data_IF_697200505867
#
_entry.id   IF_697200505867
#
_cell.length_a   1.000
_cell.length_b   1.000
_cell.length_c   1.000
_cell.angle_alpha   90.00
_cell.angle_beta   90.00
_cell.angle_gamma   90.00
#
_symmetry.space_group_name_H-M   'P 1'
#
loop_
_entity.id
_entity.type
_entity.pdbx_description
1 polymer ?
#
# COMPACT_ATOMS: atom_id res chain seq x y z
N UNK A 1 -12.11 -21.20 11.11
CA UNK A 1 -10.86 -20.03 11.79
C UNK A 1 -10.40 -19.27 10.46
N UNK A 2 -10.72 -18.42 10.16
CA UNK A 2 -10.38 -17.18 9.43
C UNK A 2 -9.37 -15.93 9.82
N UNK A 3 -8.69 -15.19 8.86
CA UNK A 3 -8.12 -13.97 9.33
C UNK A 3 -8.39 -12.51 10.08
N UNK A 4 -9.89 -12.54 10.25
CA UNK A 4 -10.88 -11.77 11.24
C UNK A 4 -10.66 -12.82 12.70
N UNK A 5 -10.39 -13.71 12.61
CA UNK A 5 -10.11 -14.63 14.14
C UNK A 5 -8.78 -13.71 14.73
N UNK A 6 -8.12 -13.44 14.41
CA UNK A 6 -6.80 -13.01 14.51
C UNK A 6 -6.81 -11.56 15.41
N UNK A 7 -8.06 -10.92 14.81
CA UNK A 7 -8.28 -9.61 15.82
C UNK A 7 -9.17 -9.54 16.88
N UNK A 8 -9.37 -11.06 17.34
CA UNK A 8 -10.55 -11.13 18.33
C UNK A 8 -9.48 -11.53 19.49
N UNK A 9 -7.98 -11.73 18.69
CA UNK A 9 -7.20 -12.87 19.86
C UNK A 9 -6.99 -11.80 21.48
N UNK A 10 -6.78 -12.87 22.20
CA UNK A 10 -6.62 -11.53 23.22
C UNK A 10 -5.05 -12.26 23.86
N UNK A 11 -4.63 -11.55 25.13
CA UNK A 11 -3.25 -12.12 25.16
C UNK A 11 -3.03 -13.39 25.92
N UNK A 12 -4.17 -13.73 27.03
CA UNK A 12 -4.41 -15.15 27.66
C UNK A 12 -4.86 -16.05 27.19
N UNK A 13 -4.97 -15.81 25.54
CA UNK A 13 -5.30 -17.12 25.03
C UNK A 13 -3.89 -17.39 24.48
N UNK A 14 -2.91 -16.62 24.06
CA UNK A 14 -1.39 -17.24 23.73
C UNK A 14 -0.97 -17.42 24.84
N UNK A 15 -0.84 -16.92 25.82
CA UNK A 15 0.19 -17.26 27.09
C UNK A 15 0.30 -19.05 27.13
N UNK A 16 -0.91 -19.74 26.88
CA UNK A 16 -0.86 -20.97 27.41
C UNK A 16 -0.45 -22.51 26.12
N UNK A 17 0.31 -21.16 24.74
CA UNK A 17 0.47 -22.39 23.65
C UNK A 17 1.91 -22.65 23.87
N UNK A 18 2.47 -23.69 23.23
CA UNK A 18 3.83 -24.15 23.34
C UNK A 18 4.44 -22.64 22.28
N UNK A 19 5.75 -22.37 23.03
CA UNK A 19 6.59 -21.49 22.72
C UNK A 19 6.50 -20.42 22.81
N UNK A 20 4.82 -20.38 22.81
CA UNK A 20 4.52 -18.22 23.25
C UNK A 20 4.87 -17.93 23.98
N UNK A 21 6.41 -17.37 25.25
CA UNK A 21 6.44 -16.32 26.12
C UNK A 21 5.65 -14.87 25.76
N UNK A 22 5.54 -14.66 26.95
CA UNK A 22 5.21 -13.38 27.31
C UNK A 22 4.85 -12.10 26.30
N UNK A 23 6.52 -11.91 25.83
CA UNK A 23 7.01 -11.06 25.22
C UNK A 23 6.72 -11.27 23.72
N UNK A 24 6.65 -12.83 23.10
CA UNK A 24 5.87 -13.12 21.74
C UNK A 24 4.57 -12.55 21.82
N UNK A 25 3.82 -12.97 22.93
CA UNK A 25 2.43 -12.65 23.00
C UNK A 25 1.76 -11.06 22.51
N UNK A 26 2.77 -10.47 23.45
CA UNK A 26 3.11 -8.65 23.14
C UNK A 26 3.10 -8.26 22.12
N UNK A 27 4.40 -8.98 21.66
CA UNK A 27 4.83 -8.56 20.19
C UNK A 27 3.61 -9.16 19.05
N UNK A 28 2.95 -10.09 19.34
CA UNK A 28 2.04 -10.32 17.81
C UNK A 28 0.31 -9.42 18.18
N UNK A 29 0.21 -9.05 19.62
CA UNK A 29 -0.92 -8.01 19.72
C UNK A 29 -0.41 -7.29 18.94
N UNK A 30 0.81 -6.30 19.89
CA UNK A 30 0.94 -5.26 18.94
C UNK A 30 0.85 -4.75 17.42
N UNK A 31 1.39 -6.63 17.38
CA UNK A 31 1.27 -6.11 15.68
C UNK A 31 -0.03 -6.03 15.19
N UNK A 32 -0.66 -6.88 15.34
CA UNK A 32 -2.16 -6.34 15.25
C UNK A 32 -2.89 -5.53 15.37
N UNK A 33 -2.44 -4.51 16.34
CA UNK A 33 -3.13 -3.22 16.60
C UNK A 33 -2.16 -2.12 15.44
N UNK A 34 -0.97 -2.07 15.66
CA UNK A 34 -0.35 -1.39 13.84
C UNK A 34 -0.54 -1.90 12.72
N UNK A 35 -1.30 -3.17 12.43
CA UNK A 35 -1.65 -3.39 11.13
C UNK A 35 -3.13 -2.79 11.07
N UNK A 36 -3.71 -2.49 11.97
CA UNK A 36 -5.08 -1.25 12.11
C UNK A 36 -4.98 -0.27 11.40
N UNK A 37 -3.38 0.24 11.21
CA UNK A 37 -3.09 1.53 10.78
C UNK A 37 -2.44 1.21 9.30
N UNK A 38 -2.57 0.69 8.97
CA UNK A 38 -1.80 0.43 7.10
C UNK A 38 -3.23 0.29 6.32
N UNK A 39 -2.71 1.23 5.43
CA UNK A 39 -3.43 2.06 4.59
C UNK A 39 -4.26 1.25 3.61
N UNK A 40 -5.40 1.88 2.92
CA UNK A 40 -6.45 0.73 2.23
C UNK A 40 -5.66 0.07 0.75
N UNK A 41 -4.65 0.18 0.24
CA UNK A 41 -4.53 -0.39 -0.51
C UNK A 41 -3.45 -1.59 -0.26
N UNK A 42 -3.03 -1.55 1.23
CA UNK A 42 -1.81 -2.69 1.32
C UNK A 42 -3.19 -3.56 2.01
N UNK A 43 -4.44 -3.13 2.90
CA UNK A 43 -5.15 -4.09 3.24
C UNK A 43 -5.87 -4.43 1.68
N UNK A 44 -6.57 -4.09 1.03
CA UNK A 44 -6.78 -4.76 -0.38
C UNK A 44 -6.20 -5.59 -0.78
N UNK A 45 -4.52 -5.51 -0.83
CA UNK A 45 -3.99 -6.89 -1.33
C UNK A 45 -3.74 -7.61 -0.21
N UNK A 46 -3.77 -7.89 1.13
CA UNK A 46 -3.68 -8.40 2.14
C UNK A 46 -4.92 -9.32 2.02
N UNK A 47 -6.46 -9.14 2.28
CA UNK A 47 -7.38 -9.85 1.77
C UNK A 47 -7.41 -10.80 0.55
N UNK A 48 -6.24 -10.70 0.12
CA UNK A 48 -5.83 -12.53 -0.62
C UNK A 48 -6.82 -12.56 -1.79
N UNK A 49 -7.47 -11.58 -2.61
CA UNK A 49 -8.23 -11.78 -3.31
C UNK A 49 -7.64 -12.61 -4.75
N UNK A 50 -7.27 -13.53 -5.56
CA UNK A 50 -7.29 -14.42 -6.38
C UNK A 50 -6.37 -13.30 -7.34
N UNK A 51 -5.13 -13.67 -8.02
CA UNK A 51 -4.85 -12.73 -9.17
C UNK A 51 -4.51 -11.00 -8.93
N UNK A 52 -5.15 -11.04 -7.56
CA UNK A 52 -4.62 -9.14 -7.61
C UNK A 52 -3.55 -9.40 -6.85
N UNK A 53 -2.52 -8.56 -7.32
CA UNK A 53 -0.85 -8.21 -6.48
C UNK A 53 -0.87 -6.92 -6.59
N UNK A 54 0.02 -6.47 -5.46
CA UNK A 54 0.14 -5.65 -4.77
C UNK A 54 0.04 -4.27 -5.48
N UNK A 55 0.93 -4.35 -6.77
CA UNK A 55 0.62 -2.72 -7.68
C UNK A 55 -0.75 -2.59 -8.42
N UNK A 56 -1.45 -4.30 -8.62
CA UNK A 56 -3.14 -4.34 -9.06
C UNK A 56 -3.63 -3.25 -7.78
N UNK A 57 -3.53 -4.23 -6.90
CA UNK A 57 -5.08 -3.62 -5.35
C UNK A 57 -3.98 -1.92 -5.14
N UNK A 58 -2.93 -1.55 -5.50
CA UNK A 58 -2.69 -0.30 -5.51
C UNK A 58 -3.39 0.83 -6.79
N UNK A 59 -3.71 0.47 -7.41
CA UNK A 59 -4.23 1.09 -8.67
C UNK A 59 -5.64 0.99 -8.75
N UNK A 60 -6.62 -0.57 -8.12
CA UNK A 60 -8.26 -0.91 -8.22
C UNK A 60 -7.90 0.16 -6.80
N UNK A 61 -7.59 0.89 -5.50
CA UNK A 61 -7.42 1.16 -4.59
C UNK A 61 -7.73 2.48 -4.74
N UNK A 62 -6.66 3.39 -5.72
CA UNK A 62 -6.70 4.64 -6.25
C UNK A 62 -7.98 4.74 -6.84
N UNK A 63 -8.37 4.23 -7.70
CA UNK A 63 -9.67 4.32 -8.70
C UNK A 63 -11.04 4.73 -7.91
N UNK A 64 -11.14 3.46 -6.66
CA UNK A 64 -12.38 3.00 -6.77
C UNK A 64 -12.55 4.11 -5.18
N UNK A 65 -11.18 4.02 -4.50
CA UNK A 65 -11.43 4.99 -3.35
C UNK A 65 -11.55 4.22 -2.09
N UNK A 66 -12.48 3.44 -2.02
CA UNK A 66 -12.83 2.75 -0.43
C UNK A 66 -13.15 0.89 -1.39
N UNK A 67 -13.43 0.46 0.08
CA UNK A 67 -13.90 -1.05 -0.69
C UNK A 67 -15.95 -1.37 -0.78
N UNK A 68 -16.49 -0.41 -0.46
CA UNK A 68 -17.73 -0.54 -0.30
C UNK A 68 -17.87 0.01 -2.32
N UNK A 69 -17.16 0.99 -2.58
CA UNK A 69 -17.36 1.56 -4.01
C UNK A 69 -16.89 0.22 -5.00
N UNK A 70 -15.69 -0.48 -4.49
CA UNK A 70 -15.03 -1.39 -5.24
C UNK A 70 -16.49 -2.63 -5.16
N UNK A 71 -16.96 -2.71 -4.74
CA UNK A 71 -18.16 -4.34 -4.38
C UNK A 71 -19.69 -3.87 -5.19
N UNK A 72 -19.38 -2.72 -5.40
CA UNK A 72 -20.43 -2.21 -6.47
C UNK A 72 -20.14 -1.87 -7.46
N UNK A 73 -18.70 -1.98 -8.22
CA UNK A 73 -18.07 -2.29 -9.21
C UNK A 73 -18.59 -3.48 -10.43
N UNK A 74 -19.26 -3.21 -11.71
CA UNK A 74 -19.66 -4.33 -12.64
C UNK A 74 -18.42 -4.70 -13.06
N UNK A 75 -18.33 -5.93 -13.65
CA UNK A 75 -16.71 -6.50 -14.56
C UNK A 75 -16.66 -5.41 -15.50
N UNK A 76 -17.68 -4.95 -16.49
CA UNK A 76 -16.74 -4.29 -17.23
C UNK A 76 -16.37 -2.63 -16.62
N UNK A 77 -16.88 -2.13 -15.75
CA UNK A 77 -16.26 -1.78 -14.78
C UNK A 77 -14.93 -1.52 -14.64
N UNK A 78 -14.72 -2.50 -13.74
CA UNK A 78 -12.93 -3.23 -13.43
C UNK A 78 -12.34 -3.24 -14.69
N UNK A 79 -12.53 -3.95 -15.75
CA UNK A 79 -11.80 -3.75 -17.07
C UNK A 79 -11.16 -2.41 -17.27
N UNK A 80 -12.39 -1.20 -17.17
CA UNK A 80 -11.46 0.10 -17.04
C UNK A 80 -10.08 0.45 -16.36
N UNK A 81 -10.31 -0.64 -15.23
CA UNK A 81 -8.76 -0.28 -14.46
C UNK A 81 -7.78 -0.66 -15.20
N UNK A 82 -6.74 0.56 -14.89
CA UNK A 82 -5.09 -0.11 -15.58
C UNK A 82 -4.80 -1.58 -14.85
N UNK A 83 -4.21 -2.48 -15.68
CA UNK A 83 -3.97 -3.72 -15.65
C UNK A 83 -4.74 -4.58 -15.03
N UNK A 84 -5.91 -4.33 -15.17
CA UNK A 84 -7.12 -4.98 -14.61
C UNK A 84 -7.43 -5.80 -15.83
N UNK A 85 -7.38 -7.17 -16.34
CA UNK A 85 -8.27 -7.80 -17.28
C UNK A 85 -9.15 -8.65 -16.92
N UNK A 86 -9.48 -9.78 -17.67
CA UNK A 86 -10.59 -10.11 -17.53
C UNK A 86 -10.57 -11.07 -16.46
N UNK A 87 -9.03 -11.85 -16.02
CA UNK A 87 -9.12 -12.56 -14.91
C UNK A 87 -8.75 -12.46 -13.84
N UNK A 88 -8.57 -11.20 -13.76
CA UNK A 88 -8.71 -10.50 -12.11
C UNK A 88 -9.88 -9.96 -12.19
N UNK A 89 -10.66 -9.13 -12.83
CA UNK A 89 -12.21 -8.77 -12.85
C UNK A 89 -12.89 -9.86 -12.09
N UNK A 90 -13.05 -10.75 -13.23
CA UNK A 90 -13.73 -12.16 -12.42
C UNK A 90 -13.37 -12.25 -11.05
N UNK A 91 -12.21 -12.55 -10.68
CA UNK A 91 -11.86 -12.79 -9.08
C UNK A 91 -12.38 -12.15 -8.40
N UNK A 92 -12.02 -10.77 -8.62
CA UNK A 92 -12.69 -9.77 -7.71
C UNK A 92 -14.09 -9.86 -7.56
N UNK A 93 -14.78 -10.03 -8.70
CA UNK A 93 -16.17 -10.26 -8.90
C UNK A 93 -16.48 -11.76 -7.87
N UNK A 94 -16.00 -12.71 -8.24
CA UNK A 94 -16.45 -14.03 -7.24
C UNK A 94 -16.04 -14.01 -6.06
N UNK A 95 -15.00 -12.89 -5.85
CA UNK A 95 -14.63 -12.48 -4.02
C UNK A 95 -15.54 -12.08 -3.26
N UNK A 96 -16.24 -11.41 -4.27
CA UNK A 96 -17.79 -10.71 -3.02
C UNK A 96 -18.45 -11.07 -3.25
N UNK A 97 -19.14 -12.44 -4.71
CA UNK A 97 -20.02 -12.30 -4.44
C UNK A 97 -20.24 -14.11 -3.39
N UNK A 98 -19.30 -14.52 -2.91
CA UNK A 98 -19.41 -15.19 -1.54
C UNK A 98 -19.79 -14.64 -0.14
N UNK A 99 -20.67 -15.14 0.34
CA UNK A 99 -21.07 -14.50 1.87
C UNK A 99 -19.91 -14.84 2.92
N UNK A 100 -18.84 -16.16 2.67
CA UNK A 100 -17.81 -16.15 3.82
C UNK A 100 -16.73 -14.45 3.73
N UNK A 101 -16.46 -14.51 2.13
CA UNK A 101 -15.82 -13.36 2.34
C UNK A 101 -16.08 -11.89 2.25
N UNK A 102 -17.38 -12.28 1.91
CA UNK A 102 -18.20 -10.42 2.55
C UNK A 102 -18.32 -10.40 4.16
N UNK A 103 -18.59 -11.26 4.81
CA UNK A 103 -18.57 -11.57 6.20
C UNK A 103 -17.30 -11.19 7.00
N UNK A 104 -15.91 -12.30 6.85
CA UNK A 104 -14.92 -11.85 6.90
C UNK A 104 -14.58 -10.33 6.77
N UNK A 105 -14.60 -9.95 5.76
CA UNK A 105 -14.48 -8.08 5.28
C UNK A 105 -15.38 -7.46 6.60
N UNK A 106 -16.63 -7.48 6.31
CA UNK A 106 -17.55 -6.77 8.10
C UNK A 106 -16.34 -7.14 9.32
N UNK A 107 -16.05 -8.24 9.19
CA UNK A 107 -15.63 -8.14 10.71
C UNK A 107 -14.03 -7.99 11.10
N UNK A 108 -13.14 -7.59 9.96
CA UNK A 108 -11.91 -6.85 9.77
C UNK A 108 -12.38 -4.90 9.14
N UNK A 109 -13.57 -5.16 9.10
CA UNK A 109 -14.05 -3.48 9.22
C UNK A 109 -14.35 -3.24 10.73
N UNK A 110 -14.84 -4.05 11.66
CA UNK A 110 -15.50 -3.99 12.91
C UNK A 110 -14.26 -4.14 13.55
N UNK A 111 -13.01 -4.55 13.53
CA UNK A 111 -11.91 -4.80 14.10
C UNK A 111 -11.07 -3.65 14.31
N UNK A 112 -11.56 -2.68 12.86
CA UNK A 112 -10.83 -1.06 12.79
C UNK A 112 -10.23 -0.96 11.77
N UNK A 113 -9.63 -2.09 10.80
CA UNK A 113 -8.89 -2.05 9.56
C UNK A 113 -9.35 -0.45 8.55
N UNK A 114 -8.25 -0.15 7.98
CA UNK A 114 -8.90 0.60 6.88
C UNK A 114 -9.27 0.43 5.72
N UNK A 115 -11.02 0.44 5.26
CA UNK A 115 -11.26 -0.51 4.10
C UNK A 115 -11.65 1.29 3.11
N UNK A 116 -11.12 2.62 3.13
CA UNK A 116 -10.66 3.45 2.50
C UNK A 116 -9.75 4.11 2.35
N UNK A 117 -9.30 5.44 0.82
CA UNK A 117 -8.23 5.98 1.40
C UNK A 117 -8.43 7.05 2.12
N UNK A 118 -7.63 7.81 2.98
CA UNK A 118 -7.41 9.16 3.70
C UNK A 118 -8.19 10.17 2.86
N UNK A 119 -8.30 10.82 3.69
CA UNK A 119 -9.11 11.90 3.05
C UNK A 119 -7.97 13.12 2.38
N UNK A 120 -6.40 12.49 3.12
CA UNK A 120 -5.17 13.32 2.17
C UNK A 120 -5.00 12.65 1.10
N UNK A 121 -5.64 10.86 0.99
CA UNK A 121 -4.84 10.02 -0.52
C UNK A 121 -5.74 10.21 -1.25
N UNK A 122 -7.04 10.72 -1.19
CA UNK A 122 -8.34 10.89 -2.09
C UNK A 122 -8.55 12.35 -2.58
N UNK A 123 -8.08 13.31 -2.25
CA UNK A 123 -7.47 14.91 -2.86
C UNK A 123 -6.79 14.22 -3.82
N UNK A 124 -7.34 14.50 -5.32
CA UNK A 124 -6.41 13.89 -6.32
C UNK A 124 -5.08 14.57 -6.55
N UNK A 125 -4.24 13.81 -6.37
CA UNK A 125 -2.65 14.21 -6.67
C UNK A 125 -2.70 15.11 -7.09
N UNK A 126 -1.56 16.31 -6.93
CA UNK A 126 -1.40 17.03 -7.92
C UNK A 126 -0.96 17.09 -9.04
N UNK A 127 -0.98 17.34 -10.43
CA UNK A 127 -0.21 17.24 -11.55
C UNK A 127 1.19 18.01 -11.39
N UNK A 128 1.80 18.48 -10.33
CA UNK A 128 3.20 19.30 -9.96
C UNK A 128 3.72 18.88 -10.09
N UNK A 129 4.13 17.62 -10.11
CA UNK A 129 5.30 16.80 -10.51
C UNK A 129 5.17 16.29 -11.93
N UNK A 130 4.06 16.34 -12.66
CA UNK A 130 3.71 15.14 -14.03
C UNK A 130 5.31 15.55 -15.10
N UNK A 131 5.79 14.51 -15.52
CA UNK A 131 6.72 14.78 -16.12
C UNK A 131 8.26 14.52 -15.43
N UNK A 132 8.46 14.70 -14.07
CA UNK A 132 9.71 14.64 -13.56
C UNK A 132 9.94 13.42 -12.91
N UNK A 133 11.21 12.73 -13.38
CA UNK A 133 11.91 11.54 -12.34
C UNK A 133 12.47 12.43 -11.50
N UNK A 134 12.23 11.20 -10.29
CA UNK A 134 12.82 11.76 -9.07
C UNK A 134 14.24 10.34 -9.14
N UNK A 135 15.10 10.43 -8.01
CA UNK A 135 15.97 9.24 -7.42
C UNK A 135 15.76 10.10 -6.06
N UNK A 136 15.70 8.85 -5.01
CA UNK A 136 15.38 9.18 -3.29
C UNK A 136 16.94 8.26 -3.22
N UNK A 137 17.57 9.04 -2.47
CA UNK A 137 19.06 8.40 -1.41
C UNK A 137 19.59 9.01 -0.49
N UNK A 138 20.12 8.30 0.71
CA UNK A 138 20.02 8.41 1.68
C UNK A 138 18.92 8.13 3.05
N UNK A 139 19.07 8.60 4.06
CA UNK A 139 18.11 8.62 5.05
C UNK A 139 17.57 10.04 5.53
N UNK A 140 16.54 10.35 5.98
CA UNK A 140 15.20 10.89 5.80
C UNK A 140 15.08 11.06 7.20
N UNK A 141 14.81 12.13 8.06
CA UNK A 141 14.35 12.33 9.17
C UNK A 141 12.82 12.47 9.17
N UNK A 142 12.28 12.79 8.99
CA UNK A 142 10.90 13.36 8.51
C UNK A 142 9.64 12.19 7.83
N UNK A 143 10.56 11.59 6.97
CA UNK A 143 9.40 10.65 5.68
C UNK A 143 10.86 9.52 5.36
N UNK A 144 10.20 8.60 5.65
CA UNK A 144 10.70 6.65 5.22
C UNK A 144 10.98 6.93 3.59
N UNK A 145 11.82 6.52 2.70
CA UNK A 145 11.74 6.98 1.53
C UNK A 145 10.39 6.13 0.60
N UNK A 146 10.07 5.26 1.20
CA UNK A 146 8.69 4.71 0.51
C UNK A 146 7.87 6.10 0.55
N UNK A 147 7.48 6.36 1.73
CA UNK A 147 6.76 7.94 2.07
C UNK A 147 6.90 8.90 0.98
N UNK A 148 8.38 8.96 0.96
CA UNK A 148 8.84 10.26 -0.21
C UNK A 148 8.17 9.83 -2.04
N UNK A 149 8.49 8.26 -1.93
CA UNK A 149 8.19 7.76 -3.32
C UNK A 149 6.61 7.99 -3.11
N UNK A 150 5.71 7.61 -2.63
CA UNK A 150 4.55 7.47 -2.53
C UNK A 150 3.62 9.25 -2.91
N UNK A 151 4.36 10.13 -1.93
CA UNK A 151 4.30 11.60 -2.21
C UNK A 151 4.62 11.83 -3.60
N UNK A 152 6.08 11.32 -4.61
CA UNK A 152 6.23 12.21 -5.62
C UNK A 152 4.99 11.39 -7.01
N UNK A 153 4.86 9.80 -6.53
CA UNK A 153 3.54 9.49 -7.55
C UNK A 153 2.48 10.40 -7.80
N UNK A 154 2.09 10.41 -6.00
CA UNK A 154 0.88 11.23 -5.54
C UNK A 154 0.71 12.42 -6.01
N UNK A 155 1.35 13.42 -6.74
CA UNK A 155 1.92 14.19 -7.19
C UNK A 155 2.37 13.80 -8.89
N UNK A 156 2.30 13.24 -9.37
CA UNK A 156 2.03 13.01 -10.91
C UNK A 156 3.54 12.27 -11.22
N UNK A 157 4.75 12.19 -10.17
CA UNK A 157 6.03 12.30 -10.89
C UNK A 157 6.19 10.53 -10.23
N UNK A 158 7.33 10.33 -11.29
CA UNK A 158 7.78 8.94 -11.61
C UNK A 158 9.33 8.51 -10.46
N UNK A 159 9.57 7.53 -9.99
CA UNK A 159 10.41 7.45 -9.39
C UNK A 159 11.56 6.43 -9.82
N UNK A 160 12.81 6.87 -9.94
CA UNK A 160 13.57 5.73 -10.17
C UNK A 160 14.91 4.96 -8.91
N UNK A 161 15.11 3.92 -9.52
CA UNK A 161 16.28 3.52 -9.11
C UNK A 161 17.73 4.09 -9.14
N UNK A 162 17.74 4.77 -10.01
CA UNK A 162 19.39 5.16 -10.78
C UNK A 162 18.96 6.59 -11.23
N UNK A 163 20.05 7.32 -11.54
CA UNK A 163 19.96 8.28 -11.83
C UNK A 163 20.59 8.27 -13.25
N UNK A 164 20.11 8.90 -14.30
CA UNK A 164 20.32 9.22 -15.62
C UNK A 164 19.98 10.22 -16.52
N UNK A 165 20.33 10.54 -17.38
CA UNK A 165 19.93 12.03 -18.44
C UNK A 165 18.29 12.38 -18.38
N UNK A 166 17.57 11.71 -17.75
CA UNK A 166 16.20 11.51 -17.54
C UNK A 166 16.12 11.84 -16.32
N UNK A 167 16.75 11.91 -15.71
CA UNK A 167 15.71 12.54 -13.71
C UNK A 167 16.21 13.72 -13.71
N UNK A 168 15.33 14.50 -13.37
CA UNK A 168 14.59 15.54 -12.93
C UNK A 168 15.31 16.08 -11.50
N UNK A 169 15.02 15.45 -10.73
CA UNK A 169 15.86 15.55 -9.43
C UNK A 169 16.19 14.52 -8.71
N UNK A 170 17.36 14.59 -8.04
CA UNK A 170 18.00 13.90 -6.95
C UNK A 170 17.40 14.19 -5.41
N UNK A 171 16.73 13.63 -4.85
CA UNK A 171 16.43 13.90 -3.21
C UNK A 171 17.85 13.64 -2.53
N UNK A 172 18.39 14.06 -1.81
CA UNK A 172 19.60 13.42 -0.97
C UNK A 172 18.92 14.07 0.54
N UNK A 173 19.24 12.39 1.06
CA UNK A 173 19.01 12.50 2.47
C UNK A 173 20.22 11.94 3.25
N UNK A 174 20.15 12.35 4.45
CA UNK A 174 21.67 12.09 5.32
C UNK A 174 22.42 10.73 4.82
N UNK A 175 23.86 10.38 4.89
CA UNK A 175 24.34 9.49 4.46
C UNK A 175 24.07 8.19 3.21
N UNK A 176 23.63 9.80 2.09
CA UNK A 176 23.88 9.60 1.00
C UNK A 176 25.32 8.81 -0.07
N UNK A 177 25.18 7.60 -0.60
CA UNK A 177 26.00 7.05 -1.21
C UNK A 177 27.03 8.21 -2.24
N UNK A 178 28.41 8.55 -2.41
CA UNK A 178 28.94 9.50 -3.00
C UNK A 178 28.89 8.87 -4.94
N UNK A 179 28.62 8.31 -4.89
CA UNK A 179 28.81 8.01 -6.06
C UNK A 179 27.38 8.34 -7.02
N UNK A 180 26.73 8.34 -6.59
CA UNK A 180 25.31 8.92 -6.67
C UNK A 180 25.41 10.52 -6.96
N UNK A 181 26.03 11.01 -6.12
CA UNK A 181 25.86 12.72 -5.46
C UNK A 181 27.09 12.98 -6.73
N UNK A 182 28.41 12.39 -7.23
CA UNK A 182 28.95 12.50 -8.27
C UNK A 182 28.14 12.47 -9.60
N UNK A 183 27.86 10.95 -9.84
CA UNK A 183 26.65 11.35 -11.43
C UNK A 183 25.47 12.03 -11.40
N UNK A 184 25.00 12.79 -10.38
CA UNK A 184 24.10 13.53 -9.97
C UNK A 184 24.87 15.00 -11.06
N UNK A 185 25.81 15.36 -10.38
CA UNK A 185 26.51 16.47 -10.49
C UNK A 185 27.12 16.13 -12.18
N UNK A 186 27.76 15.27 -12.37
CA UNK A 186 28.02 14.67 -13.75
C UNK A 186 27.09 15.13 -15.06
N UNK A 187 25.64 14.45 -14.68
CA UNK A 187 24.54 14.61 -15.46
C UNK A 187 23.80 15.93 -15.49
N UNK A 188 24.22 17.01 -14.30
CA UNK A 188 23.19 18.25 -14.41
C UNK A 188 22.15 17.72 -13.66
N UNK A 189 21.82 17.02 -13.15
CA UNK A 189 20.52 16.62 -12.25
C UNK A 189 20.29 18.03 -10.52
N UNK A 190 19.31 18.44 -11.34
CA UNK A 190 19.13 19.54 -9.43
C UNK A 190 19.12 18.32 -8.28
N UNK A 191 19.79 18.81 -7.12
CA UNK A 191 19.73 18.24 -5.90
C UNK A 191 19.05 19.14 -4.90
#
# INVERSE_FOLDING_TARGET
KNIADQYDLKKEQLLPLERMAEKSANNLIEGLEASKQVPFERVLYAIGIRHVGETTAKKIAKKVKSLDVLMTYSKEQLLETDEVGEVIAESIFDFFADEQNRNIITRLKNAGLKFELSEEQQQAGSDKLNGLTFVISGVFNKHSRDQLKEMIEFNGGKNSGSISGKTSFLLAGDNMGPEKLKKAEKLGVKI
#
